data_IF_033288409067
#
_entry.id   IF_033288409067
#
_cell.length_a   1.000
_cell.length_b   1.000
_cell.length_c   1.000
_cell.angle_alpha   90.00
_cell.angle_beta   90.00
_cell.angle_gamma   90.00
#
_symmetry.space_group_name_H-M   'P 1'
#
loop_
_entity.id
_entity.type
_entity.pdbx_description
1 polymer ?
#
# COMPACT_ATOMS: atom_id res chain seq x y z
N UNK A 1 -42.04 26.10 -42.00
CA UNK A 1 -41.86 25.57 -40.82
C UNK A 1 -40.57 25.07 -39.85
N UNK A 2 -40.55 26.10 -39.41
CA UNK A 2 -39.37 25.68 -37.92
C UNK A 2 -38.32 24.97 -38.09
N UNK A 3 -36.89 25.16 -38.39
CA UNK A 3 -36.19 24.62 -38.00
C UNK A 3 -35.57 24.77 -36.90
N UNK A 4 -35.27 23.54 -35.98
CA UNK A 4 -35.27 23.50 -34.58
C UNK A 4 -33.24 24.03 -34.36
N UNK A 5 -33.26 25.46 -34.08
CA UNK A 5 -31.84 25.24 -33.69
C UNK A 5 -31.30 24.62 -32.74
N UNK A 6 -30.86 23.28 -33.14
CA UNK A 6 -30.30 22.50 -31.95
C UNK A 6 -29.71 23.48 -31.12
N UNK A 7 -29.25 23.53 -29.58
CA UNK A 7 -28.50 24.48 -29.18
C UNK A 7 -26.63 23.33 -28.69
N UNK A 8 -26.43 23.52 -30.32
CA UNK A 8 -24.82 22.94 -29.82
C UNK A 8 -23.60 23.60 -28.72
N UNK A 9 -24.25 24.59 -28.08
CA UNK A 9 -23.58 24.99 -27.18
C UNK A 9 -23.43 24.25 -25.50
N UNK A 10 -24.60 23.35 -25.44
CA UNK A 10 -24.26 22.15 -24.48
C UNK A 10 -23.25 20.97 -24.27
N UNK A 11 -23.01 20.66 -25.72
CA UNK A 11 -21.79 19.93 -26.13
C UNK A 11 -20.81 20.13 -25.18
N UNK A 12 -20.22 21.31 -25.68
CA UNK A 12 -18.19 21.76 -25.11
C UNK A 12 -19.02 22.04 -23.65
N UNK A 13 -19.45 22.46 -22.99
CA UNK A 13 -19.49 22.26 -21.82
C UNK A 13 -19.84 21.09 -20.79
N UNK A 14 -20.50 19.89 -21.53
CA UNK A 14 -20.45 18.95 -20.88
C UNK A 14 -18.97 18.27 -21.51
N UNK A 15 -18.58 18.35 -22.42
CA UNK A 15 -17.11 18.21 -22.64
C UNK A 15 -15.94 18.33 -21.50
N UNK A 16 -15.82 19.96 -21.36
CA UNK A 16 -15.78 20.46 -20.35
C UNK A 16 -15.33 20.04 -19.23
N UNK A 17 -16.64 19.38 -18.45
CA UNK A 17 -17.12 18.88 -17.29
C UNK A 17 -16.62 17.61 -16.84
N UNK A 18 -16.65 16.54 -17.82
CA UNK A 18 -15.97 15.35 -18.41
C UNK A 18 -14.50 15.45 -18.17
N UNK A 19 -13.77 16.20 -18.72
CA UNK A 19 -12.38 16.75 -18.51
C UNK A 19 -12.17 17.05 -17.28
N UNK A 20 -12.69 18.06 -16.66
CA UNK A 20 -11.98 18.64 -15.64
C UNK A 20 -12.45 17.08 -14.57
N UNK A 21 -13.42 16.10 -14.09
CA UNK A 21 -13.67 15.04 -13.67
C UNK A 21 -12.31 13.95 -13.90
N UNK A 22 -12.06 13.48 -15.32
CA UNK A 22 -11.12 12.87 -15.41
C UNK A 22 -9.64 13.35 -14.96
N UNK A 23 -9.30 14.72 -14.92
CA UNK A 23 -8.11 15.43 -14.52
C UNK A 23 -7.93 15.35 -12.83
N UNK A 24 -9.37 15.29 -12.18
CA UNK A 24 -9.75 15.52 -10.89
C UNK A 24 -9.20 14.33 -10.39
N UNK A 25 -9.91 12.48 -10.81
CA UNK A 25 -9.68 11.36 -10.57
C UNK A 25 -8.09 11.28 -11.07
N UNK A 26 -7.28 11.22 -11.72
CA UNK A 26 -6.05 11.35 -12.15
C UNK A 26 -5.20 11.71 -11.33
N UNK A 27 -5.04 13.04 -10.75
CA UNK A 27 -4.41 14.21 -9.67
C UNK A 27 -5.01 13.35 -8.86
N UNK A 28 -6.05 12.90 -8.30
CA UNK A 28 -6.95 12.15 -6.79
C UNK A 28 -5.55 10.98 -6.44
N UNK A 29 -5.83 10.20 -7.96
CA UNK A 29 -5.24 9.05 -7.90
C UNK A 29 -3.49 9.23 -8.06
N UNK A 30 -2.77 9.82 -8.28
CA UNK A 30 -1.32 9.98 -8.52
C UNK A 30 -1.13 11.02 -7.09
N UNK A 31 -1.59 11.57 -6.32
CA UNK A 31 -1.90 12.23 -5.39
C UNK A 31 -2.05 11.04 -3.88
N UNK A 32 -2.90 10.05 -4.18
CA UNK A 32 -3.34 8.73 -3.16
C UNK A 32 -1.97 7.40 -3.20
N UNK A 33 -1.38 7.59 -4.39
CA UNK A 33 -0.08 6.47 -4.38
C UNK A 33 1.04 7.09 -3.78
N UNK A 34 1.27 8.38 -3.71
CA UNK A 34 2.41 9.27 -2.25
C UNK A 34 1.70 9.21 -1.13
N UNK A 35 0.73 8.21 -0.66
CA UNK A 35 0.33 8.01 0.83
C UNK A 35 0.99 6.68 1.34
N UNK A 36 1.20 6.80 2.66
CA UNK A 36 1.08 5.59 3.43
C UNK A 36 0.15 4.37 3.44
N UNK A 37 -0.93 5.12 2.96
CA UNK A 37 -2.16 4.40 3.20
C UNK A 37 -2.22 3.39 1.67
N UNK A 38 -1.99 4.00 0.56
CA UNK A 38 -1.45 3.22 -0.65
C UNK A 38 -0.63 2.27 -0.52
N UNK A 39 0.70 2.23 0.16
CA UNK A 39 1.30 1.20 0.94
C UNK A 39 1.13 0.02 1.22
N UNK A 40 0.32 0.30 2.31
CA UNK A 40 -0.72 -0.40 3.08
C UNK A 40 -1.53 -0.86 2.23
N UNK A 41 -2.28 -0.88 1.57
CA UNK A 41 -2.98 -1.30 0.39
C UNK A 41 -2.50 -2.40 -0.42
N UNK A 42 -1.14 -1.91 -1.15
CA UNK A 42 -0.67 -2.41 -2.31
C UNK A 42 -0.33 -4.02 -1.33
N UNK A 43 0.60 -3.87 -0.61
CA UNK A 43 1.12 -5.18 0.41
C UNK A 43 -0.28 -5.57 0.99
N UNK A 44 -0.99 -5.30 1.73
CA UNK A 44 -2.03 -6.29 1.78
C UNK A 44 -2.79 -7.13 0.70
N UNK A 45 -3.05 -6.42 -0.87
CA UNK A 45 -3.46 -7.13 -1.70
C UNK A 45 -2.13 -7.93 -2.71
N UNK A 46 -0.80 -8.00 -2.64
CA UNK A 46 0.33 -8.43 -2.75
C UNK A 46 -0.03 -9.42 -1.68
N UNK A 47 0.13 -9.48 -0.30
CA UNK A 47 -0.07 -11.22 0.39
C UNK A 47 -1.40 -11.91 -0.16
N UNK A 48 -2.62 -11.29 0.02
CA UNK A 48 -3.76 -12.27 -0.64
C UNK A 48 -3.74 -12.60 -1.97
N UNK A 49 -2.96 -11.70 -3.02
CA UNK A 49 -2.76 -12.40 -4.25
C UNK A 49 -1.30 -13.19 -4.59
N UNK A 50 -0.70 -13.43 -3.36
CA UNK A 50 0.71 -14.35 -3.52
C UNK A 50 1.24 -14.16 -4.57
N UNK A 51 1.60 -12.15 -4.61
CA UNK A 51 2.40 -11.86 -5.39
C UNK A 51 3.80 -10.86 -4.86
N UNK A 52 4.80 -11.54 -4.75
CA UNK A 52 6.15 -11.32 -4.01
C UNK A 52 6.98 -10.48 -4.85
N UNK A 53 6.74 -10.27 -5.86
CA UNK A 53 7.59 -9.26 -6.96
C UNK A 53 6.54 -7.70 -6.40
N UNK A 54 5.19 -7.81 -6.36
CA UNK A 54 4.46 -6.71 -5.88
C UNK A 54 4.64 -6.38 -4.12
N UNK A 55 4.86 -7.34 -3.01
CA UNK A 55 5.11 -6.92 -2.10
C UNK A 55 6.22 -6.15 -1.76
N UNK A 56 7.39 -6.58 -2.55
CA UNK A 56 9.02 -5.86 -2.69
C UNK A 56 8.64 -4.71 -3.06
N UNK A 57 7.83 -4.83 -3.67
CA UNK A 57 7.66 -2.68 -3.99
C UNK A 57 7.05 -1.93 -3.16
N UNK A 58 6.43 -2.53 -2.49
CA UNK A 58 6.23 -1.83 -1.32
C UNK A 58 6.35 -2.38 0.04
N UNK A 59 7.35 -3.13 0.21
CA UNK A 59 8.11 -3.48 1.32
C UNK A 59 9.90 -3.83 1.12
N UNK A 60 9.96 -3.07 2.43
CA UNK A 60 11.78 -3.52 2.12
C UNK A 60 12.13 -4.93 3.51
N UNK A 61 12.42 -6.16 2.76
CA UNK A 61 12.32 -7.07 3.48
C UNK A 61 13.43 -7.09 4.23
N UNK A 62 14.64 -6.65 3.77
CA UNK A 62 15.92 -6.29 4.74
C UNK A 62 16.13 -5.92 5.92
N UNK A 63 15.08 -4.20 5.99
CA UNK A 63 14.97 -3.85 6.67
C UNK A 63 13.69 -4.28 7.76
N UNK A 64 12.51 -5.11 7.52
CA UNK A 64 11.82 -6.13 7.94
C UNK A 64 12.24 -6.89 8.39
N UNK A 65 13.35 -7.59 8.31
CA UNK A 65 13.57 -9.31 8.71
C UNK A 65 14.83 -8.57 9.83
N UNK A 66 15.29 -7.25 9.77
CA UNK A 66 15.86 -7.04 10.67
C UNK A 66 14.83 -6.68 12.26
N UNK A 67 13.41 -6.13 11.81
CA UNK A 67 12.80 -6.16 13.14
C UNK A 67 12.28 -7.41 13.48
N UNK A 68 12.09 -8.39 13.30
CA UNK A 68 11.44 -9.58 13.37
C UNK A 68 11.94 -9.72 15.05
N UNK A 69 10.98 -10.55 15.58
CA UNK A 69 11.47 -11.02 16.81
C UNK A 69 12.25 -12.41 16.60
N UNK A 70 12.85 -12.70 17.71
CA UNK A 70 14.00 -14.14 17.56
C UNK A 70 12.73 -15.49 17.33
N UNK A 71 11.32 -15.62 17.94
CA UNK A 71 10.38 -16.35 17.40
C UNK A 71 10.13 -16.41 16.37
N UNK A 72 10.57 -15.85 15.10
CA UNK A 72 9.94 -15.46 13.73
C UNK A 72 11.95 -15.81 12.97
N UNK A 73 12.86 -15.37 13.48
CA UNK A 73 14.10 -15.56 12.88
C UNK A 73 14.54 -16.92 13.01
N UNK A 74 14.61 -17.55 14.16
CA UNK A 74 14.55 -18.94 15.22
C UNK A 74 15.86 -18.96 15.16
N UNK A 75 16.85 -17.74 15.17
CA UNK A 75 18.34 -17.48 15.53
C UNK A 75 19.28 -17.68 13.95
N UNK A 76 18.06 -17.66 12.32
CA UNK A 76 19.09 -17.89 11.11
C UNK A 76 19.45 -16.52 10.60
N UNK A 77 20.09 -16.67 9.75
CA UNK A 77 20.85 -15.65 9.08
C UNK A 77 19.78 -14.47 8.18
N UNK A 78 19.65 -13.33 8.69
CA UNK A 78 18.38 -12.17 7.45
C UNK A 78 18.47 -13.32 6.42
N UNK A 79 19.25 -13.16 5.47
CA UNK A 79 19.24 -13.55 3.82
C UNK A 79 18.32 -14.84 4.07
N UNK A 80 18.36 -15.72 4.68
CA UNK A 80 17.37 -17.29 4.79
C UNK A 80 16.18 -16.52 5.20
N UNK A 81 15.92 -16.02 6.49
CA UNK A 81 14.85 -15.36 6.96
C UNK A 81 13.89 -14.49 5.73
N UNK A 82 14.30 -13.73 5.24
CA UNK A 82 13.87 -13.20 3.99
C UNK A 82 13.79 -13.91 2.71
N UNK A 83 14.42 -14.85 2.62
CA UNK A 83 14.00 -15.78 1.08
C UNK A 83 12.98 -16.77 1.82
N UNK A 84 12.47 -17.03 3.16
CA UNK A 84 11.46 -17.82 3.74
C UNK A 84 10.35 -16.74 3.29
N UNK A 85 10.12 -15.85 4.17
CA UNK A 85 9.10 -14.88 3.99
C UNK A 85 9.10 -14.35 2.24
N UNK A 86 9.52 -14.00 1.52
CA UNK A 86 9.74 -14.28 -0.31
C UNK A 86 8.64 -14.97 -0.51
N UNK A 87 9.60 -16.32 -0.28
CA UNK A 87 8.39 -17.91 -0.43
C UNK A 87 7.19 -18.16 -0.03
N UNK A 88 7.14 -17.56 1.49
CA UNK A 88 5.53 -17.94 1.68
C UNK A 88 4.77 -16.94 0.96
N UNK A 89 5.50 -15.63 0.65
CA UNK A 89 4.19 -15.14 0.19
C UNK A 89 3.96 -15.71 -1.56
N UNK A 90 5.21 -16.06 -2.24
CA UNK A 90 4.36 -16.97 -3.46
C UNK A 90 3.86 -17.95 -3.33
N UNK A 91 3.70 -18.53 -1.99
CA UNK A 91 3.18 -19.42 -1.29
C UNK A 91 1.12 -19.90 -1.75
N UNK A 92 0.62 -20.21 -2.74
CA UNK A 92 -0.89 -20.69 -2.78
C UNK A 92 -1.38 -21.17 -1.41
N UNK A 93 -0.49 -21.29 -0.63
CA UNK A 93 -1.28 -21.89 0.86
C UNK A 93 -1.29 -20.68 1.79
N UNK A 94 -2.08 -21.16 3.12
CA UNK A 94 -1.87 -20.30 4.52
C UNK A 94 -0.51 -19.43 4.78
N UNK A 95 -0.63 -18.26 4.76
CA UNK A 95 0.43 -17.28 5.38
C UNK A 95 0.84 -17.55 6.64
N UNK A 96 1.68 -18.13 7.19
CA UNK A 96 1.59 -18.68 8.58
C UNK A 96 1.97 -16.89 9.12
N UNK A 97 2.77 -16.34 9.03
CA UNK A 97 3.37 -14.85 9.34
C UNK A 97 2.54 -13.77 8.80
N UNK A 98 2.13 -13.87 7.58
CA UNK A 98 1.35 -13.16 7.48
C UNK A 98 -0.44 -12.76 7.48
N UNK A 99 -0.79 -14.49 7.98
CA UNK A 99 -2.22 -14.67 8.22
C UNK A 99 -3.08 -13.50 8.98
N UNK A 100 -2.30 -12.44 9.86
CA UNK A 100 -2.90 -11.27 10.06
C UNK A 100 -3.42 -10.09 9.09
N UNK A 101 -2.61 -10.12 8.12
CA UNK A 101 -2.42 -9.20 6.95
C UNK A 101 -3.97 -9.31 6.46
N UNK A 102 -4.73 -10.19 6.34
CA UNK A 102 -6.08 -10.75 5.50
C UNK A 102 -6.78 -10.10 6.42
N UNK A 103 -6.71 -9.66 8.05
CA UNK A 103 -7.75 -8.56 9.11
C UNK A 103 -7.19 -7.81 8.46
N UNK A 104 -6.28 -6.58 8.22
CA UNK A 104 -5.92 -5.43 8.15
C UNK A 104 -6.92 -4.38 7.80
N UNK A 105 -7.45 -3.26 8.58
CA UNK A 105 -7.98 -2.30 7.97
C UNK A 105 -7.53 -1.19 7.59
N UNK A 106 -6.99 -1.63 6.68
CA UNK A 106 -5.86 -0.86 5.25
C UNK A 106 -6.28 0.47 5.74
N UNK A 107 -7.85 0.83 4.92
CA UNK A 107 -8.46 1.56 4.89
C UNK A 107 -9.24 2.54 5.41
N UNK A 108 -8.98 2.00 6.96
CA UNK A 108 -9.36 2.94 8.01
C UNK A 108 -8.51 3.01 9.16
N UNK A 109 -7.52 2.35 8.86
CA UNK A 109 -6.54 2.29 9.87
C UNK A 109 -6.14 3.90 10.47
N UNK A 110 -5.79 4.09 11.55
CA UNK A 110 -4.81 5.27 11.88
C UNK A 110 -3.62 5.16 11.37
N UNK A 111 -3.41 6.34 10.45
CA UNK A 111 -1.95 6.30 10.05
C UNK A 111 -1.03 8.12 10.67
N UNK A 112 -0.50 7.84 11.54
CA UNK A 112 0.45 8.42 12.28
C UNK A 112 2.03 9.01 11.43
N UNK A 113 1.61 10.39 10.62
CA UNK A 113 2.77 10.95 10.06
C UNK A 113 3.79 11.05 11.14
N UNK A 114 4.83 11.41 10.66
CA UNK A 114 5.97 12.26 11.65
C UNK A 114 6.31 13.45 10.66
N UNK A 115 6.45 14.67 11.72
CA UNK A 115 6.39 16.23 11.34
C UNK A 115 7.25 16.43 10.57
N UNK A 116 8.48 15.42 10.04
CA UNK A 116 9.42 15.46 8.76
C UNK A 116 8.94 14.93 7.56
N UNK A 117 7.56 14.54 7.68
CA UNK A 117 7.03 13.63 6.33
C UNK A 117 7.71 12.24 6.49
N UNK A 118 8.71 11.87 6.65
CA UNK A 118 9.76 10.91 6.45
C UNK A 118 9.29 9.42 7.05
N UNK A 119 8.89 9.48 8.11
CA UNK A 119 8.02 7.94 8.31
C UNK A 119 6.49 8.00 8.90
N UNK A 120 6.41 7.01 9.05
CA UNK A 120 4.66 6.84 8.99
C UNK A 120 4.85 5.84 10.25
N UNK A 121 3.47 5.41 11.09
CA UNK A 121 3.28 4.17 11.91
C UNK A 121 1.30 3.93 11.64
N UNK A 122 1.49 3.15 11.43
CA UNK A 122 0.00 2.19 10.98
C UNK A 122 -0.07 1.61 12.15
N UNK A 123 -1.35 0.93 12.77
CA UNK A 123 -2.02 0.01 13.22
C UNK A 123 -3.51 -0.36 12.76
N UNK A 124 -2.86 -1.16 11.69
CA UNK A 124 -3.91 -1.99 11.03
C UNK A 124 -4.90 -3.08 11.72
N UNK A 125 -4.50 -3.16 13.12
CA UNK A 125 -5.10 -4.32 14.09
C UNK A 125 -4.18 -3.92 15.99
N UNK A 126 -5.38 -3.95 16.47
CA UNK A 126 -4.60 -3.90 17.89
C UNK A 126 -3.30 -4.67 18.20
N UNK A 127 -2.89 -5.61 17.85
CA UNK A 127 -2.06 -6.38 17.67
C UNK A 127 -0.68 -6.59 16.62
N UNK A 128 -0.97 -5.51 15.80
CA UNK A 128 -0.23 -5.24 14.73
C UNK A 128 0.14 -3.61 14.47
N UNK A 129 1.52 -3.55 14.88
CA UNK A 129 2.05 -2.53 13.98
C UNK A 129 3.01 -2.03 12.48
N UNK A 130 2.60 -1.22 12.09
CA UNK A 130 3.90 -1.18 10.56
C UNK A 130 4.26 0.14 10.54
N UNK A 131 5.37 -0.01 10.50
CA UNK A 131 6.03 1.51 10.22
C UNK A 131 6.93 1.55 9.28
N UNK A 132 6.81 2.51 8.31
CA UNK A 132 6.45 3.22 6.74
C UNK A 132 7.63 3.89 6.92
N UNK A 133 8.44 4.53 5.36
CA UNK A 133 9.58 5.47 5.22
C UNK A 133 9.04 5.14 3.92
N UNK A 134 9.55 7.15 3.82
CA UNK A 134 9.00 7.83 2.24
C UNK A 134 10.55 7.99 2.09
N UNK A 135 10.41 7.13 0.24
CA UNK A 135 11.17 7.08 -0.61
C UNK A 135 11.73 8.50 -0.99
N UNK A 136 13.00 8.40 -1.53
CA UNK A 136 13.38 9.77 -2.35
C UNK A 136 11.89 10.18 -3.25
N UNK A 137 11.77 9.09 -4.53
CA UNK A 137 10.67 9.08 -5.23
C UNK A 137 9.16 9.65 -4.43
N UNK A 138 8.89 9.76 -3.53
CA UNK A 138 8.03 10.36 -2.80
C UNK A 138 6.98 9.26 -2.44
N UNK A 139 7.56 7.44 -2.77
CA UNK A 139 6.96 6.02 -2.05
C UNK A 139 6.76 5.57 -1.11
N UNK A 140 5.98 5.09 -0.54
CA UNK A 140 6.11 4.88 1.05
C UNK A 140 6.15 3.18 1.16
N UNK A 141 7.05 2.55 1.77
CA UNK A 141 7.46 1.55 1.61
C UNK A 141 7.36 0.91 3.51
N UNK A 142 6.55 -0.10 3.60
CA UNK A 142 7.13 -0.81 4.97
C UNK A 142 8.36 -1.06 4.96
N UNK A 143 8.85 -1.05 6.08
CA UNK A 143 10.29 -1.11 6.92
C UNK A 143 10.25 -2.03 8.25
N UNK A 144 8.97 -2.34 8.88
CA UNK A 144 8.78 -2.70 10.35
C UNK A 144 7.15 -3.14 10.20
N UNK A 145 7.47 -4.96 10.69
CA UNK A 145 6.10 -5.30 10.86
C UNK A 145 6.14 -6.24 12.04
N UNK A 146 5.75 -5.31 13.66
CA UNK A 146 5.69 -5.70 14.12
C UNK A 146 4.32 -6.62 14.88
N UNK A 147 4.53 -7.87 14.77
CA UNK A 147 3.06 -8.73 15.72
C UNK A 147 3.64 -9.30 16.93
N UNK A 148 2.48 -9.54 17.72
CA UNK A 148 3.14 -10.46 19.24
C UNK A 148 3.10 -11.57 19.06
#
# INVERSE_FOLDING_TARGET
MTGQLVNQRGGAGRWIFIIIIIAAAFFGYQYFKKTPRYALIQFKKAILFSSAETAQKYADFDSVVRSLPESVTMGQPDETVKKRLIYEIDSPHEKSYFAKVKGWSVIRCPVAVTADQTSATAQPTPDTSVTLQRLENEQWIIVAIETP
#
